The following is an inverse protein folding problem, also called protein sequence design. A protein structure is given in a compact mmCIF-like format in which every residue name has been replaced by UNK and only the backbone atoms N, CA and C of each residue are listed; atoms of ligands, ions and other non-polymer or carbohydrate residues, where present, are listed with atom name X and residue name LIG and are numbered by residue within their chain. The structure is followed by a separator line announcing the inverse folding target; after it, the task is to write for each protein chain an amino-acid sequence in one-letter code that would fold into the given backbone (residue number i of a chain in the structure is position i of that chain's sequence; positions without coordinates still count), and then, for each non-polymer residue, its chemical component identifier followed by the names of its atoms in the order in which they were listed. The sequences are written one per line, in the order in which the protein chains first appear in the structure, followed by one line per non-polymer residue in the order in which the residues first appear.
data_IF_602106289750
#
_entry.id   IF_602106289750
#
_cell.length_a   1.000
_cell.length_b   1.000
_cell.length_c   1.000
_cell.angle_alpha   90.00
_cell.angle_beta   90.00
_cell.angle_gamma   90.00
#
_symmetry.space_group_name_H-M   'P 1'
#
loop_
_entity.id
_entity.type
_entity.pdbx_description
1 polymer ?
#
# COMPACT_ATOMS: atom_id res chain seq x y z
N UNK A 1 -22.37 -30.60 -28.91
CA UNK A 1 -22.16 -31.39 -28.53
C UNK A 1 -21.50 -32.77 -28.96
N UNK A 2 -20.42 -33.22 -28.02
CA UNK A 2 -20.25 -34.47 -27.58
C UNK A 2 -19.35 -34.82 -26.26
N UNK A 3 -19.94 -35.51 -25.28
CA UNK A 3 -19.16 -35.78 -24.01
C UNK A 3 -17.56 -35.71 -24.00
N UNK A 4 -17.65 -35.02 -22.31
CA UNK A 4 -16.27 -35.39 -21.91
C UNK A 4 -16.55 -37.23 -21.25
N UNK A 5 -15.67 -37.76 -21.45
CA UNK A 5 -15.00 -39.38 -20.79
C UNK A 5 -14.48 -39.02 -19.50
N UNK A 6 -14.75 -39.62 -18.63
CA UNK A 6 -14.12 -39.12 -17.07
C UNK A 6 -13.39 -40.51 -17.30
N UNK A 7 -11.78 -40.24 -17.00
CA UNK A 7 -10.79 -40.66 -16.61
C UNK A 7 -10.87 -41.25 -15.33
N UNK A 8 -11.01 -42.85 -14.99
CA UNK A 8 -10.88 -43.05 -14.02
C UNK A 8 -9.55 -43.12 -13.00
N UNK A 9 -9.65 -42.90 -11.77
CA UNK A 9 -8.46 -42.92 -10.67
C UNK A 9 -8.32 -44.50 -10.42
N UNK A 10 -7.28 -45.22 -10.88
CA UNK A 10 -6.83 -46.02 -9.94
C UNK A 10 -5.39 -45.96 -9.51
N UNK A 11 -5.95 -46.17 -8.19
CA UNK A 11 -4.57 -46.25 -7.12
C UNK A 11 -3.78 -47.21 -7.03
N UNK A 12 -3.12 -46.87 -7.87
CA UNK A 12 -1.38 -47.62 -8.30
C UNK A 12 -0.66 -48.03 -6.88
N UNK A 13 -0.29 -48.67 -5.47
CA UNK A 13 0.47 -49.09 -5.14
C UNK A 13 1.23 -48.12 -4.29
N UNK A 14 1.24 -48.50 -2.77
CA UNK A 14 2.17 -48.36 -1.45
C UNK A 14 3.71 -47.57 -1.99
N UNK A 15 3.68 -46.37 -2.03
CA UNK A 15 4.87 -45.52 -1.79
C UNK A 15 4.58 -45.45 -0.47
N UNK A 16 5.35 -46.41 0.32
CA UNK A 16 5.81 -46.02 1.68
C UNK A 16 7.37 -45.02 1.47
N UNK A 17 6.64 -43.32 1.77
CA UNK A 17 7.25 -42.34 1.87
C UNK A 17 7.82 -42.70 3.57
N UNK A 18 9.33 -43.58 3.32
CA UNK A 18 9.93 -43.22 4.50
C UNK A 18 10.27 -41.72 4.37
N UNK A 19 9.67 -41.27 5.60
CA UNK A 19 10.35 -40.00 6.00
C UNK A 19 11.75 -40.02 6.62
N UNK A 20 12.67 -40.82 6.27
CA UNK A 20 14.14 -40.18 6.69
C UNK A 20 13.77 -38.98 7.47
N UNK A 21 14.29 -38.98 8.98
CA UNK A 21 14.72 -38.06 9.33
C UNK A 21 16.27 -36.98 9.03
N UNK A 22 16.18 -36.77 8.13
CA UNK A 22 17.05 -36.05 7.16
C UNK A 22 17.49 -34.95 8.31
N UNK A 23 19.18 -34.84 9.27
CA UNK A 23 19.49 -34.72 9.87
C UNK A 23 19.07 -33.13 9.32
N UNK A 24 18.59 -32.74 10.35
CA UNK A 24 18.11 -31.41 10.43
C UNK A 24 19.37 -30.74 10.71
N UNK A 25 19.84 -29.59 9.92
CA UNK A 25 20.89 -29.02 9.64
C UNK A 25 20.46 -28.06 10.80
N UNK A 26 21.24 -27.73 11.78
CA UNK A 26 21.51 -27.17 12.78
C UNK A 26 22.70 -25.48 13.15
N UNK A 27 21.97 -25.14 13.70
CA UNK A 27 22.72 -23.73 13.01
C UNK A 27 24.16 -23.50 14.37
N UNK A 28 24.89 -23.04 13.29
CA UNK A 28 26.02 -22.74 13.99
C UNK A 28 26.52 -21.30 14.64
N UNK A 29 25.54 -20.97 15.76
CA UNK A 29 25.49 -19.56 16.09
C UNK A 29 26.27 -20.41 17.29
N UNK A 30 27.31 -18.76 17.06
CA UNK A 30 28.77 -19.05 18.47
C UNK A 30 29.46 -20.15 18.05
N UNK A 31 29.28 -20.50 16.88
CA UNK A 31 31.00 -21.31 16.42
C UNK A 31 32.06 -20.24 15.77
N UNK A 32 33.51 -20.65 16.32
CA UNK A 32 34.51 -20.19 15.92
C UNK A 32 35.31 -20.48 14.51
N UNK A 33 35.28 -19.68 13.85
CA UNK A 33 35.51 -19.47 12.60
C UNK A 33 36.70 -18.54 11.68
N UNK A 34 37.64 -19.07 10.67
CA UNK A 34 38.20 -17.79 10.28
C UNK A 34 37.75 -17.24 9.28
N UNK A 35 37.96 -15.89 9.01
CA UNK A 35 37.43 -15.20 8.03
C UNK A 35 37.17 -15.71 6.95
N UNK A 36 38.40 -16.47 6.16
CA UNK A 36 38.45 -16.79 4.60
C UNK A 36 37.49 -17.74 4.96
N UNK A 37 37.23 -18.64 5.78
CA UNK A 37 35.93 -19.68 6.12
C UNK A 37 34.62 -19.39 6.45
N UNK A 38 34.75 -18.21 6.70
CA UNK A 38 33.20 -17.32 6.89
C UNK A 38 33.02 -17.09 5.24
N UNK A 39 33.08 -16.38 4.38
CA UNK A 39 33.36 -16.11 3.34
C UNK A 39 33.43 -17.37 2.22
N UNK A 40 33.81 -18.40 2.33
CA UNK A 40 33.54 -19.10 1.72
C UNK A 40 32.36 -19.77 1.80
N UNK A 41 31.74 -20.07 3.11
CA UNK A 41 31.44 -21.31 3.73
C UNK A 41 29.47 -20.59 4.26
N UNK A 42 29.92 -19.61 5.26
CA UNK A 42 29.02 -19.18 6.04
C UNK A 42 28.49 -18.03 5.65
N UNK A 43 28.84 -17.25 4.25
CA UNK A 43 28.33 -15.77 4.12
C UNK A 43 27.13 -15.69 2.91
N UNK A 44 27.12 -17.21 2.56
CA UNK A 44 25.84 -17.16 1.25
C UNK A 44 25.96 -18.62 1.40
N UNK A 45 25.32 -18.59 3.25
CA UNK A 45 24.18 -20.04 3.95
C UNK A 45 23.25 -20.21 3.14
N UNK A 46 22.95 -21.22 2.86
CA UNK A 46 21.61 -21.43 2.32
C UNK A 46 20.34 -21.88 3.30
N UNK A 47 20.32 -21.75 4.36
CA UNK A 47 19.46 -22.31 5.55
C UNK A 47 19.36 -21.18 6.94
N UNK A 48 20.88 -20.38 7.04
CA UNK A 48 20.54 -19.69 7.95
C UNK A 48 21.35 -18.47 7.75
N UNK A 49 21.30 -17.45 8.06
CA UNK A 49 22.42 -16.46 7.98
C UNK A 49 23.21 -15.60 9.24
N UNK A 50 24.47 -16.00 8.56
CA UNK A 50 25.83 -14.94 9.95
C UNK A 50 25.86 -13.80 9.24
N UNK A 51 25.99 -13.20 10.62
CA UNK A 51 27.28 -12.26 10.53
C UNK A 51 28.57 -12.75 11.39
N UNK A 52 29.34 -11.95 11.04
CA UNK A 52 30.79 -12.62 11.94
C UNK A 52 31.13 -11.59 12.53
N UNK A 53 31.90 -12.06 13.69
CA UNK A 53 32.29 -11.11 14.68
C UNK A 53 33.44 -11.91 15.37
N UNK A 54 35.13 -11.31 14.52
CA UNK A 54 36.49 -11.62 15.05
C UNK A 54 36.51 -12.98 15.66
N UNK A 55 35.91 -13.81 14.98
CA UNK A 55 36.01 -15.19 14.38
C UNK A 55 34.45 -16.24 14.85
N UNK A 56 33.46 -15.23 15.79
CA UNK A 56 32.37 -15.89 16.51
C UNK A 56 31.50 -15.59 15.15
N UNK A 57 30.88 -16.95 14.98
CA UNK A 57 29.28 -16.45 13.96
C UNK A 57 28.41 -16.17 14.80
N UNK A 58 27.69 -15.19 13.90
CA UNK A 58 26.56 -14.74 14.60
C UNK A 58 25.02 -14.63 14.00
N UNK A 59 24.13 -15.83 14.22
CA UNK A 59 22.83 -15.59 13.62
C UNK A 59 22.48 -14.58 13.49
N UNK A 60 21.65 -14.33 12.45
CA UNK A 60 20.50 -13.62 12.29
C UNK A 60 18.73 -14.07 12.58
N UNK A 61 18.31 -13.39 13.94
CA UNK A 61 16.81 -13.91 13.50
C UNK A 61 16.46 -13.47 12.67
N UNK A 62 15.02 -14.52 12.44
CA UNK A 62 13.87 -13.84 11.23
C UNK A 62 12.93 -12.98 11.87
N UNK A 63 12.64 -11.80 11.73
CA UNK A 63 11.63 -11.07 12.08
C UNK A 63 9.96 -11.33 12.08
N UNK A 64 9.53 -10.98 12.62
CA UNK A 64 8.23 -11.33 12.88
C UNK A 64 7.25 -9.96 12.04
N UNK A 65 6.17 -10.57 11.87
CA UNK A 65 5.07 -9.51 10.77
C UNK A 65 5.40 -8.35 10.89
N UNK A 66 5.23 -7.65 12.33
CA UNK A 66 5.18 -6.36 13.02
C UNK A 66 6.61 -5.72 12.55
N UNK A 67 7.76 -6.17 12.92
CA UNK A 67 8.98 -5.99 12.26
C UNK A 67 9.04 -5.83 11.10
N UNK A 68 8.59 -6.59 10.09
CA UNK A 68 8.57 -7.21 8.70
C UNK A 68 7.91 -5.60 8.34
N UNK A 69 6.56 -5.07 8.95
CA UNK A 69 5.36 -4.18 8.17
C UNK A 69 5.96 -2.89 8.81
N UNK A 70 6.79 -2.53 9.47
CA UNK A 70 7.92 -1.33 9.99
C UNK A 70 8.78 -1.02 8.82
N UNK A 71 9.90 -2.26 9.20
CA UNK A 71 11.06 -2.18 7.96
C UNK A 71 10.50 -1.76 6.31
N UNK A 72 9.04 -2.81 6.08
CA UNK A 72 8.73 -2.55 4.84
C UNK A 72 8.36 -0.91 4.32
N UNK A 73 7.38 -0.20 5.44
CA UNK A 73 7.05 0.70 5.55
C UNK A 73 8.12 2.41 5.20
N UNK A 74 9.26 1.75 6.25
CA UNK A 74 10.47 2.47 5.66
C UNK A 74 11.19 2.35 4.66
N UNK A 75 11.16 1.03 4.24
CA UNK A 75 11.93 1.23 2.78
C UNK A 75 11.45 1.72 2.36
N UNK A 76 9.89 1.58 1.90
CA UNK A 76 9.13 2.08 0.78
C UNK A 76 9.41 3.76 0.74
N UNK A 77 9.42 4.65 2.06
CA UNK A 77 9.74 6.17 2.09
C UNK A 77 10.70 6.28 1.70
N UNK A 78 12.10 5.78 1.84
CA UNK A 78 13.39 6.02 1.23
C UNK A 78 13.52 5.15 -0.23
N UNK A 79 13.54 4.65 -0.50
CA UNK A 79 12.88 4.39 -2.08
C UNK A 79 12.12 5.04 -2.91
N UNK A 80 11.25 6.00 -2.63
CA UNK A 80 10.50 7.05 -2.92
C UNK A 80 11.20 8.01 -2.80
N UNK A 81 11.93 8.39 -1.85
CA UNK A 81 12.46 9.80 -1.66
C UNK A 81 13.92 10.07 -2.77
N UNK A 82 14.47 8.37 -2.86
CA UNK A 82 15.62 8.18 -3.93
C UNK A 82 15.38 7.89 -5.30
N UNK A 83 13.94 7.79 -5.49
CA UNK A 83 13.26 7.53 -6.95
C UNK A 83 13.73 9.46 -7.45
N UNK A 84 13.02 10.30 -6.60
CA UNK A 84 13.09 11.82 -7.17
C UNK A 84 14.24 12.46 -6.64
N UNK A 85 14.65 11.49 -5.79
CA UNK A 85 16.16 12.68 -5.31
C UNK A 85 17.48 11.05 -5.68
N UNK A 86 18.16 11.38 -6.86
CA UNK A 86 19.13 10.00 -6.82
C UNK A 86 19.89 10.42 -6.44
N UNK A 87 20.28 10.86 -4.81
CA UNK A 87 21.65 11.26 -4.58
C UNK A 87 22.03 10.14 -4.11
N UNK A 88 21.74 8.54 -3.58
CA UNK A 88 22.36 7.49 -2.98
C UNK A 88 21.97 6.05 -3.81
N UNK A 89 22.32 4.96 -3.01
CA UNK A 89 21.90 3.80 -3.61
C UNK A 89 21.07 3.11 -2.17
N UNK A 90 20.41 2.59 -2.35
CA UNK A 90 19.40 1.21 -0.84
C UNK A 90 20.24 0.15 -1.36
N UNK A 91 20.67 -0.75 -0.39
CA UNK A 91 20.85 -1.88 0.06
C UNK A 91 20.29 -2.40 0.83
N UNK A 92 19.76 -4.17 0.71
CA UNK A 92 19.01 -4.71 1.52
C UNK A 92 19.53 -5.95 1.31
N UNK A 93 18.62 -7.66 1.31
CA UNK A 93 18.92 -8.92 0.98
C UNK A 93 20.22 -9.35 1.62
N UNK A 94 20.60 -9.24 2.97
CA UNK A 94 22.01 -9.83 3.71
C UNK A 94 22.72 -9.49 2.94
N UNK A 95 23.44 -8.14 2.73
CA UNK A 95 24.53 -7.66 1.73
C UNK A 95 25.28 -7.09 3.04
N UNK A 96 26.36 -7.88 3.02
CA UNK A 96 27.28 -7.52 4.31
C UNK A 96 28.76 -6.61 3.83
N UNK A 97 29.36 -6.32 4.65
CA UNK A 97 29.98 -5.58 4.83
C UNK A 97 31.38 -5.50 5.64
N UNK A 98 33.00 -5.40 5.54
CA UNK A 98 33.56 -5.45 6.64
C UNK A 98 33.77 -4.30 7.65
N UNK A 99 33.87 -4.33 8.48
CA UNK A 99 34.44 -3.23 9.52
C UNK A 99 35.56 -3.83 10.41
N UNK A 100 36.69 -3.09 10.01
CA UNK A 100 37.96 -2.71 10.87
C UNK A 100 37.81 -1.89 12.12
N UNK A 101 38.11 -2.50 13.31
CA UNK A 101 38.11 -1.70 14.18
C UNK A 101 39.11 -1.42 15.23
N UNK A 102 39.30 -0.69 16.13
CA UNK A 102 40.30 -0.55 17.21
C UNK A 102 41.08 -1.74 18.15
N UNK A 103 42.24 -2.27 18.20
CA UNK A 103 42.32 -3.36 18.89
C UNK A 103 42.49 -4.47 18.11
N UNK A 104 42.64 -4.21 16.57
CA UNK A 104 42.52 -4.74 15.29
C UNK A 104 41.33 -5.91 15.41
N UNK A 105 40.15 -5.94 15.84
CA UNK A 105 38.90 -6.45 15.89
C UNK A 105 38.36 -6.05 14.51
N UNK A 106 37.74 -6.99 14.04
CA UNK A 106 37.33 -7.30 12.46
C UNK A 106 36.44 -7.58 12.55
N UNK A 107 34.84 -7.60 11.64
CA UNK A 107 33.18 -7.90 12.09
C UNK A 107 32.90 -7.71 10.74
N UNK A 108 31.94 -8.65 9.93
CA UNK A 108 31.11 -8.13 9.11
C UNK A 108 29.93 -8.52 9.31
N UNK A 109 29.15 -7.68 9.01
CA UNK A 109 27.27 -7.06 9.06
C UNK A 109 26.93 -7.30 8.63
N UNK A 110 25.28 -7.60 8.12
CA UNK A 110 24.49 -7.14 7.58
C UNK A 110 23.00 -6.47 7.71
N UNK A 111 23.34 -5.31 7.59
CA UNK A 111 22.72 -4.69 8.38
C UNK A 111 20.77 -4.95 7.01
N UNK A 112 19.96 -4.64 8.03
CA UNK A 112 18.77 -5.14 7.38
C UNK A 112 18.72 -4.20 6.35
N UNK A 113 18.81 -2.95 6.00
CA UNK A 113 18.63 -1.99 5.54
C UNK A 113 19.88 -0.94 5.18
N UNK A 114 20.44 -0.68 4.12
CA UNK A 114 21.29 0.54 4.37
C UNK A 114 21.66 1.07 3.16
N UNK A 115 22.34 2.23 2.71
CA UNK A 115 22.23 3.24 2.10
C UNK A 115 23.70 4.46 2.12
N UNK A 116 23.86 3.94 0.74
CA UNK A 116 25.55 4.28 -0.10
C UNK A 116 25.23 5.58 -0.27
N UNK A 117 25.95 6.33 -0.22
CA UNK A 117 25.77 7.75 -1.23
C UNK A 117 26.35 8.29 -2.64
N UNK A 118 26.39 8.40 -3.20
CA UNK A 118 26.69 8.49 -4.70
C UNK A 118 28.04 9.46 -4.27
N UNK A 119 28.53 9.86 -3.24
CA UNK A 119 29.79 10.76 -3.08
C UNK A 119 30.77 10.06 -1.71
N UNK A 120 30.55 8.42 -1.89
CA UNK A 120 31.26 7.63 -1.08
C UNK A 120 32.57 7.75 -1.16
N UNK A 121 33.22 7.72 -1.13
CA UNK A 121 34.54 7.39 -1.72
C UNK A 121 35.07 5.62 -2.14
N UNK A 122 33.66 4.99 -1.66
CA UNK A 122 34.06 3.58 -2.38
C UNK A 122 32.71 3.37 -3.30
N UNK A 123 32.63 3.04 -4.18
CA UNK A 123 31.75 3.21 -5.30
C UNK A 123 31.23 1.52 -5.15
N UNK A 124 29.88 1.27 -4.97
CA UNK A 124 29.26 0.41 -5.39
C UNK A 124 29.15 -0.33 -6.56
N UNK A 125 29.64 -1.29 -6.79
CA UNK A 125 29.19 -1.91 -8.19
C UNK A 125 27.92 -2.92 -8.25
N UNK A 126 27.26 -2.85 -9.05
CA UNK A 126 26.15 -3.87 -9.72
C UNK A 126 26.24 -5.29 -9.53
N UNK A 127 27.43 -5.55 -9.55
CA UNK A 127 27.79 -6.99 -9.73
C UNK A 127 28.92 -7.30 -8.50
N UNK A 128 28.53 -6.32 -7.29
CA UNK A 128 29.53 -6.48 -6.00
C UNK A 128 28.43 -7.69 -4.94
N UNK A 129 29.46 -8.74 -4.58
CA UNK A 129 28.47 -9.91 -3.63
C UNK A 129 28.75 -9.43 -2.47
N UNK A 130 29.61 -8.73 -1.76
CA UNK A 130 29.64 -7.85 -0.68
C UNK A 130 30.12 -6.40 -0.58
N UNK A 131 29.80 -5.27 0.00
CA UNK A 131 30.08 -3.50 -0.18
C UNK A 131 31.67 -3.96 0.47
N UNK A 132 32.64 -3.29 -0.66
CA UNK A 132 34.12 -3.23 -0.24
C UNK A 132 34.08 -2.18 0.61
N UNK A 133 33.25 -1.21 0.67
CA UNK A 133 33.04 0.36 1.69
C UNK A 133 32.95 -0.04 2.77
N UNK A 134 32.16 1.89 3.57
CA UNK A 134 31.70 1.58 4.31
C UNK A 134 30.08 2.37 4.00
N UNK A 135 29.04 1.42 4.46
CA UNK A 135 27.83 2.38 4.05
C UNK A 135 27.62 3.70 4.85
N UNK A 136 26.98 4.89 4.17
CA UNK A 136 26.54 5.66 4.96
C UNK A 136 25.63 5.52 5.92
N UNK A 137 24.66 4.94 5.60
CA UNK A 137 23.26 4.85 6.84
C UNK A 137 23.41 3.11 6.98
N UNK A 138 23.43 2.70 8.29
CA UNK A 138 23.01 1.32 8.17
C UNK A 138 20.99 1.65 9.21
N UNK A 139 20.39 0.46 8.86
CA UNK A 139 19.10 0.45 9.88
C UNK A 139 18.81 -0.88 10.02
N UNK A 140 18.87 -1.25 11.09
CA UNK A 140 18.58 -2.30 11.67
C UNK A 140 16.94 -2.27 12.37
N UNK A 141 16.42 -3.67 11.80
CA UNK A 141 14.66 -4.07 12.18
C UNK A 141 15.29 -4.66 13.54
N UNK A 142 14.75 -4.45 14.54
CA UNK A 142 15.30 -4.38 16.02
C UNK A 142 14.73 -6.19 16.49
N UNK A 143 14.98 -6.95 16.05
CA UNK A 143 14.60 -8.21 16.48
C UNK A 143 14.84 -8.06 18.17
N UNK A 144 13.75 -8.72 18.50
CA UNK A 144 13.70 -8.82 20.22
C UNK A 144 13.00 -10.28 20.90
N UNK A 145 13.61 -11.03 19.80
CA UNK A 145 13.06 -12.34 20.61
C UNK A 145 14.01 -12.67 21.55
N UNK A 146 15.29 -12.72 21.92
CA UNK A 146 16.16 -12.81 22.67
C UNK A 146 16.88 -11.61 23.42
N UNK A 147 17.22 -11.29 24.35
CA UNK A 147 17.69 -10.35 24.98
C UNK A 147 19.07 -9.93 24.64
N UNK A 148 19.61 -11.02 23.56
CA UNK A 148 21.30 -10.75 23.61
C UNK A 148 20.99 -9.86 22.04
N UNK A 149 20.01 -10.21 21.65
CA UNK A 149 19.80 -9.81 20.16
C UNK A 149 19.61 -7.81 20.33
N UNK A 150 18.57 -7.57 21.29
CA UNK A 150 18.39 -6.73 21.72
C UNK A 150 19.62 -5.51 21.97
N UNK A 151 20.69 -6.53 23.07
CA UNK A 151 21.96 -5.90 23.29
C UNK A 151 22.76 -5.22 21.89
N UNK A 152 23.26 -6.87 21.21
CA UNK A 152 23.45 -6.83 19.73
C UNK A 152 23.22 -5.47 18.86
N UNK A 153 21.91 -5.11 18.89
CA UNK A 153 21.65 -4.11 17.77
C UNK A 153 21.54 -2.42 18.59
N UNK A 154 21.30 -2.21 19.83
CA UNK A 154 21.12 -1.11 20.87
C UNK A 154 22.25 -1.18 21.04
N UNK A 155 23.36 -1.61 21.16
CA UNK A 155 25.24 -1.64 22.29
C UNK A 155 26.13 -2.18 21.03
N UNK A 156 25.78 -3.22 20.61
CA UNK A 156 27.59 -3.55 20.32
C UNK A 156 27.76 -3.14 18.96
N UNK A 157 26.50 -3.21 18.03
CA UNK A 157 26.62 -3.00 16.45
C UNK A 157 26.60 -1.21 16.33
N UNK A 158 25.66 -0.82 17.60
CA UNK A 158 25.85 1.05 17.31
C UNK A 158 27.42 1.38 17.48
N UNK A 159 28.52 0.50 18.76
CA UNK A 159 29.90 0.67 18.92
C UNK A 159 30.48 0.34 17.38
N UNK A 160 30.22 -0.64 16.88
CA UNK A 160 30.96 -0.92 15.81
C UNK A 160 30.70 -0.19 14.13
N UNK A 161 29.40 0.31 14.15
CA UNK A 161 29.20 1.32 13.18
C UNK A 161 29.54 2.77 13.38
N UNK A 162 29.51 3.18 14.78
CA UNK A 162 30.66 4.17 15.34
C UNK A 162 31.94 4.48 14.82
N UNK A 163 32.36 3.04 15.03
CA UNK A 163 33.87 2.78 15.10
C UNK A 163 34.34 2.90 14.06
N UNK A 164 33.21 2.30 12.44
CA UNK A 164 33.69 2.24 11.64
C UNK A 164 33.44 3.97 11.07
N UNK A 165 32.72 4.53 11.27
CA UNK A 165 32.44 5.60 10.54
C UNK A 165 30.88 5.74 9.74
N UNK A 166 30.30 4.94 10.31
CA UNK A 166 28.99 4.59 9.74
C UNK A 166 27.88 6.44 10.21
N UNK A 167 27.71 7.14 8.83
CA UNK A 167 27.09 8.15 9.16
C UNK A 167 26.11 8.74 10.14
N UNK A 168 24.93 7.39 9.95
CA UNK A 168 23.77 7.78 10.44
C UNK A 168 22.96 5.90 11.30
N UNK A 169 22.93 5.85 11.75
CA UNK A 169 22.46 4.44 12.60
C UNK A 169 21.02 4.15 13.21
N UNK A 170 19.89 3.90 12.44
CA UNK A 170 18.42 3.49 13.00
C UNK A 170 18.67 2.07 13.66
N UNK A 171 17.51 2.16 14.21
CA UNK A 171 17.09 1.40 14.90
C UNK A 171 15.66 1.39 15.51
N UNK A 172 14.86 0.39 14.17
CA UNK A 172 13.52 0.42 14.18
C UNK A 172 13.07 -1.10 15.07
N UNK A 173 12.49 -0.67 15.90
CA UNK A 173 11.82 -1.38 16.78
C UNK A 173 10.40 -1.44 16.87
N UNK A 174 9.89 -2.16 16.50
CA UNK A 174 8.28 -2.60 16.26
C UNK A 174 7.59 -2.60 17.55
N UNK A 175 8.06 -2.47 18.78
CA UNK A 175 7.52 -2.41 19.82
C UNK A 175 7.43 -0.96 20.37
N UNK A 176 8.27 -0.34 20.01
CA UNK A 176 8.69 0.99 20.26
C UNK A 176 9.18 1.24 21.67
N UNK A 177 9.98 0.64 21.81
CA UNK A 177 10.56 0.32 23.39
C UNK A 177 12.05 0.95 23.22
N UNK A 178 12.80 0.47 22.14
CA UNK A 178 14.43 0.67 21.84
C UNK A 178 14.42 1.58 20.59
N UNK A 179 13.35 2.11 19.77
CA UNK A 179 13.73 2.96 18.53
C UNK A 179 14.39 4.05 18.57
N UNK A 180 15.43 4.16 18.24
CA UNK A 180 16.22 5.27 18.67
C UNK A 180 16.98 5.68 16.86
N UNK A 181 17.42 7.11 16.79
CA UNK A 181 18.13 7.79 15.46
C UNK A 181 19.55 8.02 16.08
N UNK A 182 20.66 7.64 15.58
CA UNK A 182 21.77 8.29 15.79
C UNK A 182 23.02 8.52 14.33
N UNK A 183 23.41 10.02 14.67
CA UNK A 183 24.20 10.93 13.79
C UNK A 183 25.72 10.62 14.16
N UNK A 184 27.09 10.45 13.62
CA UNK A 184 27.79 10.38 13.69
C UNK A 184 28.31 11.88 13.57
N UNK A 185 29.11 12.59 14.70
CA UNK A 185 29.31 13.93 14.84
C UNK A 185 30.73 14.47 14.13
N UNK A 186 31.38 15.44 14.19
CA UNK A 186 32.91 15.60 13.96
C UNK A 186 33.65 15.16 14.85
N UNK A 187 33.94 14.52 15.94
CA UNK A 187 34.35 13.90 16.92
C UNK A 187 34.46 12.58 17.00
N UNK A 188 33.65 12.37 15.86
CA UNK A 188 33.22 10.37 15.85
C UNK A 188 32.66 9.90 16.96
N UNK A 189 31.70 10.43 17.46
CA UNK A 189 30.71 9.96 18.66
C UNK A 189 29.43 10.29 17.95
N UNK A 190 28.54 9.09 17.94
CA UNK A 190 27.29 8.98 18.43
C UNK A 190 26.73 10.22 19.16
N UNK A 191 25.94 10.89 18.71
CA UNK A 191 24.70 11.69 19.03
C UNK A 191 23.57 11.41 18.67
N UNK A 192 22.50 10.98 19.73
CA UNK A 192 21.10 10.53 18.88
C UNK A 192 20.48 11.71 18.87
N UNK A 193 19.55 11.83 17.14
CA UNK A 193 19.14 12.22 16.33
C UNK A 193 17.84 13.32 17.50
N UNK A 194 17.88 14.69 17.56
CA UNK A 194 16.66 15.17 18.08
C UNK A 194 15.55 15.51 17.66
N UNK A 195 14.18 14.93 17.27
CA UNK A 195 13.56 14.96 16.33
C UNK A 195 13.30 16.77 16.09
N UNK A 196 12.65 17.12 15.28
CA UNK A 196 12.08 18.72 14.63
C UNK A 196 10.73 18.70 15.05
N UNK A 197 10.33 19.75 15.69
CA UNK A 197 9.43 19.98 16.61
C UNK A 197 9.30 18.71 17.50
N UNK A 198 7.80 17.84 17.62
CA UNK A 198 7.49 17.16 18.40
C UNK A 198 8.29 15.44 18.18
N UNK A 199 8.06 15.22 16.59
CA UNK A 199 8.54 14.07 16.10
C UNK A 199 9.08 13.51 14.82
N UNK A 200 9.66 14.26 14.14
CA UNK A 200 10.21 14.45 12.61
C UNK A 200 11.50 14.23 12.44
N UNK A 201 11.84 13.08 12.57
CA UNK A 201 13.36 12.32 12.14
C UNK A 201 13.68 13.55 10.78
N UNK A 202 14.73 14.02 11.07
CA UNK A 202 15.91 14.95 9.77
C UNK A 202 17.23 14.25 9.26
N UNK A 203 17.27 13.38 8.23
CA UNK A 203 18.03 12.89 7.97
C UNK A 203 19.36 14.43 7.46
N UNK A 204 20.76 14.16 7.73
CA UNK A 204 21.83 15.13 7.32
C UNK A 204 22.67 14.18 6.63
N UNK A 205 22.72 13.05 6.68
CA UNK A 205 23.26 11.66 5.40
C UNK A 205 22.47 12.24 4.44
N UNK A 206 21.42 12.34 3.86
CA UNK A 206 20.11 12.47 3.29
C UNK A 206 19.78 13.82 3.23
N UNK A 207 20.31 14.82 2.62
CA UNK A 207 19.24 16.28 2.77
C UNK A 207 18.26 16.01 2.46
N UNK A 208 16.99 16.15 2.64
CA UNK A 208 15.29 16.65 2.58
C UNK A 208 14.83 15.27 2.99
N UNK A 209 15.64 14.41 2.94
CA UNK A 209 15.03 12.70 3.78
C UNK A 209 14.16 12.90 5.24
N UNK A 210 12.95 13.17 5.60
CA UNK A 210 12.32 13.49 6.33
C UNK A 210 11.55 12.38 7.16
N UNK A 211 11.09 12.18 8.22
CA UNK A 211 9.77 11.31 8.25
C UNK A 211 9.34 10.92 9.53
N UNK A 212 8.07 10.88 9.97
CA UNK A 212 7.40 11.21 11.34
C UNK A 212 7.74 9.57 12.17
N UNK A 213 7.97 9.94 13.52
CA UNK A 213 8.51 8.87 14.04
C UNK A 213 6.90 8.19 14.58
N UNK A 214 5.95 8.53 14.60
CA UNK A 214 4.59 7.60 14.55
C UNK A 214 4.25 7.34 13.32
N UNK A 215 4.45 7.51 12.48
CA UNK A 215 4.30 6.91 10.99
C UNK A 215 5.24 5.79 10.88
N UNK A 216 6.02 5.46 11.52
CA UNK A 216 6.76 4.01 11.39
C UNK A 216 5.85 3.06 12.33
N UNK A 217 5.28 3.39 12.86
CA UNK A 217 3.82 2.75 14.15
C UNK A 217 2.68 2.59 12.80
N UNK A 218 2.04 3.94 12.70
CA UNK A 218 1.07 3.86 11.92
C UNK A 218 0.75 3.21 10.44
N UNK A 219 1.97 3.39 9.94
CA UNK A 219 2.29 3.11 8.66
C UNK A 219 0.94 3.90 7.57
N UNK A 220 1.22 4.96 7.04
CA UNK A 220 -0.23 5.63 6.46
C UNK A 220 0.29 5.17 5.07
N UNK A 221 -1.02 5.26 3.92
CA UNK A 221 -0.71 4.61 3.44
C UNK A 221 -0.02 5.14 1.76
N UNK A 222 -0.02 4.95 0.66
CA UNK A 222 0.58 5.59 -0.75
C UNK A 222 0.08 6.88 -0.81
N UNK A 223 -1.36 6.64 -0.83
CA UNK A 223 -2.46 8.01 -0.90
C UNK A 223 -2.25 8.99 0.38
N UNK A 224 -2.23 8.65 1.24
CA UNK A 224 -2.37 9.22 2.77
C UNK A 224 -0.68 10.50 2.69
N UNK A 225 0.50 9.28 1.78
CA UNK A 225 1.53 9.85 2.07
C UNK A 225 2.03 10.93 1.02
N UNK A 226 1.48 10.75 -0.29
CA UNK A 226 1.06 11.93 -1.52
C UNK A 226 0.40 13.43 -1.08
N UNK A 227 -0.46 13.20 -0.43
CA UNK A 227 -1.40 14.05 0.21
C UNK A 227 -0.43 14.81 1.17
N UNK A 228 0.67 14.62 2.36
CA UNK A 228 0.63 14.79 3.30
C UNK A 228 1.93 15.91 3.07
N UNK A 229 1.96 16.98 3.49
CA UNK A 229 2.86 18.11 3.41
C UNK A 229 4.42 17.72 3.69
N UNK A 230 4.64 16.91 4.77
CA UNK A 230 6.04 16.05 5.09
C UNK A 230 6.76 15.21 3.83
N UNK A 231 5.80 14.52 3.02
CA UNK A 231 6.28 13.54 2.40
C UNK A 231 5.65 13.54 0.78
N UNK A 232 4.71 14.32 0.29
CA UNK A 232 4.45 14.95 -0.78
C UNK A 232 5.73 14.94 -1.66
N UNK A 233 6.33 15.24 -1.23
CA UNK A 233 8.03 15.95 -2.12
C UNK A 233 8.53 14.23 -2.07
N UNK A 234 8.29 13.20 -2.02
CA UNK A 234 9.07 12.21 -2.00
C UNK A 234 8.33 11.44 -3.04
N UNK A 235 7.17 11.98 -3.86
CA UNK A 235 6.61 11.24 -4.83
C UNK A 235 6.78 12.12 -6.26
N UNK A 236 6.84 11.21 -7.18
CA UNK A 236 7.05 11.61 -8.74
C UNK A 236 5.94 12.87 -9.21
N UNK A 237 5.70 13.98 -9.88
CA UNK A 237 5.43 14.62 -10.39
C UNK A 237 4.04 14.34 -11.27
N UNK A 238 4.17 13.11 -12.02
CA UNK A 238 2.91 12.51 -12.72
C UNK A 238 2.35 11.53 -11.92
N UNK A 239 2.46 11.02 -10.57
CA UNK A 239 2.16 10.56 -9.71
C UNK A 239 0.32 11.60 -8.77
N UNK A 240 0.83 12.72 -9.08
CA UNK A 240 0.44 14.29 -8.86
C UNK A 240 -0.86 13.99 -10.25
N UNK A 241 -0.49 14.00 -11.06
CA UNK A 241 -1.10 14.26 -12.00
C UNK A 241 -2.06 12.94 -12.44
N UNK A 242 -1.47 11.72 -12.37
CA UNK A 242 -2.65 10.97 -12.57
C UNK A 242 -3.69 11.22 -11.72
N UNK A 243 -3.69 10.98 -10.15
CA UNK A 243 -4.44 11.64 -9.72
C UNK A 243 -6.03 12.71 -9.99
N UNK A 244 -4.94 13.79 -10.08
CA UNK A 244 -5.73 14.86 -10.91
C UNK A 244 -6.65 14.47 -12.29
N UNK A 245 -6.07 13.88 -12.87
CA UNK A 245 -7.04 12.54 -13.95
C UNK A 245 -8.24 12.05 -13.20
N UNK A 246 -7.88 11.31 -12.42
CA UNK A 246 -9.02 9.95 -12.21
C UNK A 246 -10.19 11.42 -11.14
N UNK A 247 -9.47 12.38 -10.52
CA UNK A 247 -9.81 13.39 -9.70
C UNK A 247 -11.78 13.61 -10.72
N UNK A 248 -10.68 14.57 -12.14
CA UNK A 248 -11.41 14.76 -12.98
C UNK A 248 -12.33 14.15 -13.70
N UNK A 249 -12.54 13.10 -14.04
CA UNK A 249 -13.04 11.94 -14.80
C UNK A 249 -14.05 11.19 -13.52
N UNK A 250 -13.62 11.25 -12.40
CA UNK A 250 -15.08 11.15 -11.34
C UNK A 250 -15.97 12.35 -11.17
N UNK A 251 -15.45 13.45 -11.21
CA UNK A 251 -16.53 14.80 -11.23
C UNK A 251 -17.19 14.71 -12.40
N UNK A 252 -16.39 14.31 -13.63
CA UNK A 252 -17.00 14.34 -14.59
C UNK A 252 -18.52 13.42 -14.97
N UNK A 253 -17.64 12.06 -14.36
CA UNK A 253 -18.30 10.79 -14.32
C UNK A 253 -20.04 11.01 -13.52
N UNK A 254 -20.10 11.61 -12.47
CA UNK A 254 -20.94 12.61 -11.40
C UNK A 254 -22.02 13.32 -12.29
N UNK A 255 -21.35 14.22 -12.83
CA UNK A 255 -22.11 15.22 -13.80
C UNK A 255 -22.59 14.61 -14.82
N UNK A 256 -22.50 14.01 -15.34
CA UNK A 256 -23.04 13.18 -16.15
C UNK A 256 -24.10 12.22 -16.02
N UNK A 257 -23.80 11.70 -14.71
CA UNK A 257 -25.35 10.97 -14.29
C UNK A 257 -25.97 12.01 -13.50
N UNK A 258 -26.12 13.01 -12.92
CA UNK A 258 -26.50 13.81 -12.74
C UNK A 258 -27.70 14.42 -12.94
N UNK A 259 -26.80 14.65 -14.96
CA UNK A 259 -27.72 15.25 -16.12
C UNK A 259 -28.36 13.94 -16.74
N UNK A 260 -28.41 13.07 -16.59
CA UNK A 260 -29.00 11.81 -17.25
C UNK A 260 -30.24 11.52 -16.14
N UNK A 261 -30.51 11.70 -14.70
CA UNK A 261 -30.99 11.47 -13.74
C UNK A 261 -32.12 12.88 -13.52
N UNK A 262 -31.60 13.82 -14.25
CA UNK A 262 -32.44 15.07 -14.21
C UNK A 262 -33.35 14.96 -15.61
N UNK A 263 -32.55 14.66 -16.84
CA UNK A 263 -33.30 14.42 -17.99
C UNK A 263 -34.62 12.95 -18.12
N UNK A 264 -34.19 12.19 -16.99
CA UNK A 264 -35.03 10.37 -16.60
C UNK A 264 -35.96 11.40 -16.24
N UNK A 265 -35.95 12.14 -14.92
CA UNK A 265 -36.96 12.77 -14.25
C UNK A 265 -37.72 13.82 -15.30
N UNK A 266 -37.25 14.48 -15.89
CA UNK A 266 -38.23 15.17 -17.17
C UNK A 266 -39.11 14.61 -17.58
N UNK A 267 -38.40 13.23 -18.17
CA UNK A 267 -39.12 12.50 -19.13
C UNK A 267 -40.34 11.88 -18.43
N UNK A 268 -40.14 11.21 -17.46
CA UNK A 268 -41.25 10.80 -16.42
C UNK A 268 -42.02 11.66 -16.30
N UNK A 269 -41.82 12.70 -15.92
CA UNK A 269 -43.16 14.11 -15.71
C UNK A 269 -43.65 14.53 -17.29
N UNK A 270 -42.98 14.29 -18.45
CA UNK A 270 -43.58 14.28 -19.96
C UNK A 270 -44.61 13.51 -20.03
N UNK A 271 -43.96 12.05 -19.66
CA UNK A 271 -45.23 11.12 -20.00
C UNK A 271 -46.29 10.67 -18.78
N UNK A 272 -46.16 11.45 -18.10
CA UNK A 272 -47.34 11.77 -16.57
C UNK A 272 -48.41 12.57 -16.88
N UNK A 273 -47.94 13.83 -17.69
CA UNK A 273 -48.69 14.90 -18.22
C UNK A 273 -49.27 14.19 -19.61
N UNK A 274 -48.61 13.47 -20.48
CA UNK A 274 -49.27 13.31 -21.44
C UNK A 274 -50.53 11.71 -21.05
N UNK A 275 -50.01 11.25 -20.35
CA UNK A 275 -51.15 10.11 -19.42
C UNK A 275 -52.07 10.97 -19.14
N UNK A 276 -52.02 11.94 -18.35
CA UNK A 276 -52.99 12.95 -17.68
C UNK A 276 -54.43 13.49 -18.84
N UNK A 277 -53.06 14.42 -19.71
CA UNK A 277 -54.02 14.46 -21.19
C UNK A 277 -55.04 13.83 -21.46
N UNK A 278 -54.31 12.32 -22.16
CA UNK A 278 -55.16 11.13 -22.89
C UNK A 278 -56.23 11.23 -21.97
N UNK A 279 -56.49 10.71 -20.61
CA UNK A 279 -57.23 10.69 -19.66
C UNK A 279 -58.50 11.46 -19.65
N UNK A 280 -58.27 12.84 -19.41
CA UNK A 280 -58.69 14.13 -19.80
C UNK A 280 -59.64 14.17 -20.91
N UNK A 281 -58.81 13.88 -22.03
CA UNK A 281 -59.30 13.59 -23.35
C UNK A 281 -60.72 12.52 -23.89
N UNK A 282 -60.24 11.39 -23.16
CA UNK A 282 -61.52 9.93 -22.90
C UNK A 282 -62.26 10.68 -22.01
N UNK A 283 -62.37 11.23 -21.04
CA UNK A 283 -63.15 11.52 -20.01
C UNK A 283 -64.03 12.62 -20.95
N UNK A 284 -63.81 13.76 -21.60
CA UNK A 284 -64.35 14.66 -22.85
C UNK A 284 -64.97 13.66 -23.46
N UNK A 285 -64.40 12.94 -24.68
CA UNK A 285 -65.23 12.09 -25.46
C UNK A 285 -66.40 11.38 -24.85
N UNK A 286 -66.56 10.44 -23.67
CA UNK A 286 -67.40 9.98 -23.00
C UNK A 286 -68.39 11.06 -22.61
N UNK A 287 -68.26 12.29 -22.47
CA UNK A 287 -69.09 13.60 -21.46
C UNK A 287 -70.25 13.64 -23.27
N UNK A 288 -69.57 13.70 -24.05
CA UNK A 288 -69.73 13.90 -25.56
C UNK A 288 -70.89 13.08 -25.80
N UNK A 289 -70.20 11.79 -25.69
CA UNK A 289 -71.09 10.88 -26.21
C UNK A 289 -72.14 10.75 -25.36
N UNK A 290 -71.84 11.04 -24.15
CA UNK A 290 -73.57 10.74 -23.28
C UNK A 290 -74.48 12.13 -23.52
N UNK A 291 -73.90 12.88 -23.84
CA UNK A 291 -74.87 14.71 -24.43
C UNK A 291 -75.36 14.15 -25.43
N UNK A 292 -74.67 13.55 -26.28
CA UNK A 292 -75.09 13.13 -27.67
C UNK A 292 -76.28 11.81 -27.77
N UNK A 293 -76.18 11.55 -26.81
CA UNK A 293 -77.17 10.48 -26.37
C UNK A 293 -78.65 11.21 -25.18
N UNK A 294 -78.15 11.75 -24.70
CA UNK A 294 -79.52 12.82 -23.96
C UNK A 294 -80.02 13.16 -24.94
N UNK A 295 -79.28 13.90 -26.23
CA UNK A 295 -80.17 15.13 -26.79
C UNK A 295 -80.80 14.16 -28.09
N UNK A 296 -80.52 12.55 -28.58
CA UNK A 296 -81.35 12.20 -29.49
C UNK A 296 -82.23 11.66 -28.49
N UNK A 297 -82.52 11.32 -27.36
CA UNK A 297 -83.33 10.76 -26.14
C UNK A 297 -84.33 12.20 -26.09
N UNK A 298 -84.11 13.03 -26.32
CA UNK A 298 -84.45 14.16 -25.83
C UNK A 298 -85.66 14.60 -26.85
N UNK A 299 -84.71 15.13 -28.26
CA UNK A 299 -85.85 14.80 -29.41
C UNK A 299 -86.94 14.06 -29.62
N UNK A 300 -86.64 12.36 -29.51
CA UNK A 300 -87.47 11.43 -29.49
C UNK A 300 -88.85 11.85 -28.71
N UNK A 301 -88.28 12.40 -27.03
CA UNK A 301 -89.80 12.49 -26.23
C UNK A 301 -90.44 13.80 -27.17
N UNK A 302 -89.34 15.08 -27.84
CA UNK A 302 -90.35 16.24 -27.96
C UNK A 302 -90.98 15.60 -29.40
N UNK A 303 -90.47 14.92 -30.34
CA UNK A 303 -91.36 14.37 -30.88
C UNK A 303 -92.76 13.74 -31.06
N UNK A 304 -92.24 12.89 -29.94
CA UNK A 304 -93.94 12.10 -29.25
C UNK A 304 -94.75 12.96 -28.43
N UNK A 305 -94.10 13.87 -27.78
CA UNK A 305 -94.96 14.89 -27.16
C UNK A 305 -95.63 15.82 -28.64
N UNK A 306 -94.62 16.35 -29.78
CA UNK A 306 -95.38 17.05 -30.40
C UNK A 306 -96.80 16.41 -31.42
N UNK A 307 -96.55 14.40 -31.53
CA UNK A 307 -97.49 13.71 -32.21
C UNK A 307 -98.54 13.83 -30.98
N UNK A 308 -98.40 13.87 -29.55
CA UNK A 308 -99.20 13.83 -28.71
C UNK A 308 -100.34 14.84 -28.86
N UNK A 309 -99.61 16.39 -28.76
CA UNK A 309 -100.35 17.23 -28.86
C UNK A 309 -101.36 17.56 -30.41
N UNK A 310 -100.81 17.11 -31.22
CA UNK A 310 -101.12 16.75 -32.36
C UNK A 310 -102.65 15.70 -32.50
N UNK A 311 -102.69 14.64 -31.68
CA UNK A 311 -103.66 14.26 -31.44
C UNK A 311 -104.46 14.84 -30.38
N UNK A 312 -104.46 15.43 -29.57
CA UNK A 312 -104.78 16.90 -28.86
C UNK A 312 -105.80 17.69 -29.35
N UNK A 313 -105.75 18.10 -30.91
CA UNK A 313 -106.04 19.11 -31.90
C UNK A 313 -105.54 20.64 -31.23
N UNK A 314 -104.07 20.94 -30.95
CA UNK A 314 -103.99 21.47 -30.20
C UNK A 314 -102.45 21.83 -31.57
N UNK A 315 -102.64 22.83 -31.89
CA UNK A 315 -101.59 23.52 -32.85
C UNK A 315 -100.16 24.17 -32.06
N UNK A 316 -99.06 23.93 -32.48
CA UNK A 316 -97.96 24.66 -31.62
C UNK A 316 -97.07 25.15 -32.85
N UNK A 317 -97.25 26.09 -33.16
CA UNK A 317 -96.77 27.37 -33.90
C UNK A 317 -95.33 27.62 -33.49
#
# INVERSE_FOLDING_TARGET
MRMLQALRYEPDDNVHIGYEETDREVSADGLYVSEDEYWEKYYDHPYFNYEWNNGCLEEKAMPDPKSYLMYKWFLRIADHFLTVNPIAAIMGLEFGFRLTLPRKKRTIRKPDLAIVLNENPIILHPDDQSYKGIFDICIESLSYSRKKEIIRDTVDKKKEYRGAGVKEYYILDARGLETAFYRLDKKGKYQEISPVGEDVIESHALPGFRFRIPDLYEQPSFEQMADDDLYNSFFLPFHKRIKKIAEYEHQRAESERQRAESEHQRAESERQRAEAEKRKALQAEKKAEQVGLQLIAERQRAALLADKLKQLGISVE
#
